data_IF_145395374657
#
_entry.id   IF_145395374657
#
_cell.length_a   1.000
_cell.length_b   1.000
_cell.length_c   1.000
_cell.angle_alpha   90.00
_cell.angle_beta   90.00
_cell.angle_gamma   90.00
#
_symmetry.space_group_name_H-M   'P 1'
#
loop_
_entity.id
_entity.type
_entity.pdbx_description
1 polymer ?
#
# COMPACT_ATOMS: atom_id res chain seq x y z
N UNK A 1 -17.18 -17.36 -4.98
CA UNK A 1 -15.82 -17.41 -4.65
C UNK A 1 -14.63 -16.77 -5.29
N UNK A 2 -13.92 -15.99 -4.91
CA UNK A 2 -12.58 -15.12 -5.70
C UNK A 2 -11.97 -16.33 -6.75
N UNK A 3 -12.23 -16.34 -7.86
CA UNK A 3 -11.16 -17.69 -8.91
C UNK A 3 -9.56 -16.52 -9.01
N UNK A 4 -9.11 -17.64 -8.78
CA UNK A 4 -7.30 -17.44 -9.36
C UNK A 4 -7.32 -16.91 -10.38
N UNK A 5 -6.68 -16.03 -11.02
CA UNK A 5 -6.52 -15.86 -12.56
C UNK A 5 -5.27 -16.03 -12.81
N UNK A 6 -4.96 -17.36 -13.67
CA UNK A 6 -3.82 -17.91 -14.33
C UNK A 6 -3.23 -16.59 -15.20
N UNK A 7 -2.11 -16.05 -15.53
CA UNK A 7 -1.38 -15.62 -16.07
C UNK A 7 -0.81 -16.66 -17.57
N UNK A 8 -1.22 -16.71 -18.58
CA UNK A 8 -0.59 -17.47 -20.00
C UNK A 8 0.30 -16.73 -20.25
N UNK A 9 1.76 -16.92 -20.28
CA UNK A 9 2.81 -16.84 -20.28
C UNK A 9 3.18 -17.50 -21.74
N UNK A 10 2.96 -18.13 -22.43
CA UNK A 10 3.11 -18.45 -23.78
C UNK A 10 2.10 -19.60 -24.44
N UNK A 11 2.12 -19.69 -26.16
CA UNK A 11 1.36 -20.40 -26.29
C UNK A 11 2.77 -21.64 -26.97
N UNK A 12 1.99 -22.00 -27.39
CA UNK A 12 2.67 -23.52 -29.00
C UNK A 12 4.12 -24.40 -28.23
N UNK A 13 4.31 -24.54 -27.09
CA UNK A 13 5.30 -25.33 -25.88
C UNK A 13 5.16 -26.85 -26.36
N UNK A 14 6.33 -27.32 -27.32
CA UNK A 14 6.18 -28.59 -26.95
C UNK A 14 7.38 -29.69 -26.34
N UNK A 15 6.42 -29.96 -25.23
CA UNK A 15 7.35 -31.36 -24.08
C UNK A 15 7.72 -32.19 -25.43
N UNK A 16 9.13 -32.70 -24.68
CA UNK A 16 9.61 -33.85 -25.71
C UNK A 16 9.15 -34.95 -25.44
N UNK A 17 8.08 -36.29 -26.67
CA UNK A 17 7.15 -36.98 -26.16
C UNK A 17 5.70 -36.89 -26.50
N UNK A 18 5.33 -35.69 -26.49
CA UNK A 18 3.40 -35.34 -26.35
C UNK A 18 3.43 -34.62 -27.98
N UNK A 19 2.14 -35.34 -28.61
CA UNK A 19 2.04 -35.20 -30.05
C UNK A 19 1.01 -33.40 -30.23
N UNK A 20 0.45 -32.61 -28.82
CA UNK A 20 -0.30 -31.31 -28.90
C UNK A 20 0.53 -30.39 -28.36
N UNK A 21 0.16 -29.28 -28.47
CA UNK A 21 0.84 -28.46 -28.40
C UNK A 21 0.07 -27.50 -27.02
N UNK A 22 0.81 -27.44 -25.66
CA UNK A 22 0.04 -26.55 -24.50
C UNK A 22 0.77 -25.57 -24.82
N UNK A 23 -0.46 -24.94 -23.79
CA UNK A 23 0.26 -23.28 -23.11
C UNK A 23 0.43 -23.52 -21.54
N UNK A 24 1.25 -22.41 -21.34
CA UNK A 24 1.95 -22.36 -20.47
C UNK A 24 1.51 -21.31 -19.73
N UNK A 25 0.92 -20.89 -18.32
CA UNK A 25 0.54 -19.88 -17.52
C UNK A 25 1.03 -20.14 -16.13
N UNK A 26 0.69 -18.69 -15.62
CA UNK A 26 1.76 -18.33 -14.13
C UNK A 26 0.80 -17.95 -13.00
N UNK A 27 0.77 -18.32 -12.09
CA UNK A 27 -0.71 -18.08 -10.79
C UNK A 27 -0.13 -17.11 -10.08
N UNK A 28 -0.30 -16.05 -9.80
CA UNK A 28 0.25 -14.64 -9.70
C UNK A 28 -0.16 -14.84 -8.15
N UNK A 29 -1.07 -15.34 -7.80
CA UNK A 29 -1.17 -15.45 -6.25
C UNK A 29 -0.55 -16.51 -5.51
N UNK A 30 0.06 -17.82 -5.91
CA UNK A 30 0.53 -18.93 -5.46
C UNK A 30 2.47 -19.08 -5.79
N UNK A 31 2.81 -18.10 -6.82
CA UNK A 31 3.72 -18.28 -7.85
C UNK A 31 3.95 -19.60 -8.33
N UNK A 32 3.41 -20.20 -8.94
CA UNK A 32 3.48 -21.34 -9.52
C UNK A 32 3.32 -21.62 -10.97
N UNK A 33 3.52 -22.40 -11.85
CA UNK A 33 3.56 -22.48 -13.35
C UNK A 33 2.94 -23.50 -13.30
N UNK A 34 1.62 -23.45 -14.51
CA UNK A 34 0.55 -24.30 -14.78
C UNK A 34 0.33 -24.83 -16.40
N UNK A 35 0.64 -25.69 -17.02
CA UNK A 35 0.33 -26.41 -18.06
C UNK A 35 -0.88 -26.73 -18.73
N UNK A 36 -1.35 -26.14 -20.33
CA UNK A 36 -2.95 -26.32 -20.07
C UNK A 36 -3.16 -26.48 -21.83
N UNK A 37 -3.53 -27.89 -21.83
CA UNK A 37 -3.99 -28.15 -23.13
C UNK A 37 -5.22 -28.69 -23.83
N UNK A 38 -5.23 -27.98 -25.17
CA UNK A 38 -6.86 -27.56 -26.00
C UNK A 38 -6.43 -28.84 -27.08
N UNK A 39 -8.16 -29.36 -27.32
CA UNK A 39 -8.42 -30.22 -28.74
C UNK A 39 -9.10 -29.24 -29.29
N UNK A 40 -9.46 -28.79 -30.70
CA UNK A 40 -9.97 -28.24 -31.78
C UNK A 40 -11.74 -28.56 -31.92
N UNK A 41 -12.38 -27.56 -31.39
CA UNK A 41 -13.34 -27.33 -33.51
C UNK A 41 -13.74 -26.03 -32.65
N UNK A 42 -14.58 -24.87 -33.09
CA UNK A 42 -14.88 -24.69 -34.24
C UNK A 42 -16.04 -23.01 -33.33
N UNK A 43 -15.28 -21.81 -33.48
CA UNK A 43 -16.58 -20.68 -33.98
C UNK A 43 -18.18 -20.34 -33.32
N UNK A 44 -17.83 -19.11 -32.48
CA UNK A 44 -19.04 -18.03 -32.85
C UNK A 44 -18.54 -17.24 -31.56
N UNK A 45 -18.57 -15.44 -32.05
CA UNK A 45 -17.15 -14.69 -30.72
C UNK A 45 -18.73 -14.13 -30.41
N UNK A 46 -18.70 -13.84 -29.23
CA UNK A 46 -19.28 -13.45 -28.29
C UNK A 46 -18.78 -11.34 -27.83
N UNK A 47 -19.54 -10.72 -27.77
CA UNK A 47 -19.09 -9.23 -26.90
C UNK A 47 -18.02 -9.53 -26.11
N UNK A 48 -17.57 -10.58 -25.76
CA UNK A 48 -16.48 -10.82 -24.41
C UNK A 48 -15.07 -10.62 -25.07
N UNK A 49 -14.72 -11.55 -26.47
CA UNK A 49 -14.00 -11.25 -27.44
C UNK A 49 -13.61 -9.48 -27.54
N UNK A 50 -14.63 -8.89 -27.89
CA UNK A 50 -15.05 -7.33 -28.10
C UNK A 50 -14.02 -6.59 -26.63
N UNK A 51 -14.74 -7.02 -25.44
CA UNK A 51 -14.10 -6.34 -24.35
C UNK A 51 -12.46 -7.15 -24.14
N UNK A 52 -12.02 -8.38 -24.45
CA UNK A 52 -10.49 -8.50 -24.42
C UNK A 52 -10.18 -7.52 -25.54
N UNK A 53 -10.69 -7.20 -26.55
CA UNK A 53 -9.55 -6.26 -27.86
C UNK A 53 -9.61 -4.94 -27.67
N UNK A 54 -10.81 -4.42 -26.27
CA UNK A 54 -10.00 -3.27 -25.61
C UNK A 54 -9.04 -3.13 -24.67
N UNK A 55 -8.58 -3.86 -24.23
CA UNK A 55 -8.08 -4.53 -22.95
C UNK A 55 -6.73 -4.11 -23.70
N UNK A 56 -6.59 -5.60 -24.91
CA UNK A 56 -5.47 -5.55 -25.96
C UNK A 56 -5.28 -4.09 -26.28
N UNK A 57 -5.88 -3.34 -26.71
CA UNK A 57 -5.33 -1.85 -26.86
C UNK A 57 -5.55 -0.68 -26.11
N UNK A 58 -5.68 -0.92 -25.19
CA UNK A 58 -5.06 -0.12 -23.34
C UNK A 58 -3.99 -0.72 -23.78
N UNK A 59 -3.19 -2.38 -23.62
CA UNK A 59 -2.00 -2.89 -23.26
C UNK A 59 -1.21 -2.62 -24.30
N UNK A 60 -1.79 -2.37 -25.47
CA UNK A 60 -0.37 -1.62 -27.20
C UNK A 60 -0.33 0.07 -26.30
N UNK A 61 -0.69 0.99 -25.32
CA UNK A 61 -0.38 2.13 -25.42
C UNK A 61 0.87 2.03 -24.16
N UNK A 62 0.48 0.88 -23.32
CA UNK A 62 2.01 0.91 -22.11
C UNK A 62 3.01 0.06 -22.77
N UNK A 63 2.84 -0.50 -24.12
CA UNK A 63 4.57 -1.30 -25.04
C UNK A 63 5.54 -1.30 -24.56
N UNK A 64 5.50 -0.12 -24.52
CA UNK A 64 7.17 0.76 -24.63
C UNK A 64 7.83 0.98 -23.59
N UNK A 65 7.29 0.78 -22.06
CA UNK A 65 7.22 0.65 -20.95
C UNK A 65 8.23 -0.51 -20.37
N UNK A 66 7.50 -1.68 -21.23
CA UNK A 66 7.29 -3.26 -20.87
C UNK A 66 8.38 -3.36 -21.40
N UNK A 67 8.74 -3.20 -22.56
CA UNK A 67 9.67 -3.69 -23.77
C UNK A 67 11.22 -3.20 -23.40
N UNK A 68 11.33 -2.00 -22.49
CA UNK A 68 12.71 -1.62 -22.07
C UNK A 68 12.73 -2.51 -20.77
N UNK A 69 11.95 -3.08 -20.45
CA UNK A 69 12.49 -3.66 -18.69
C UNK A 69 12.86 -5.02 -19.14
N UNK A 70 12.30 -5.88 -20.30
CA UNK A 70 12.96 -7.08 -20.53
C UNK A 70 13.54 -7.21 -21.87
N UNK A 71 14.72 -6.13 -21.97
CA UNK A 71 15.86 -6.48 -22.65
C UNK A 71 16.89 -7.61 -22.28
N UNK A 72 17.15 -7.81 -20.84
CA UNK A 72 17.59 -9.01 -20.39
C UNK A 72 17.70 -10.76 -20.88
N UNK A 73 16.35 -11.19 -21.31
CA UNK A 73 15.60 -12.23 -21.22
C UNK A 73 15.18 -12.60 -22.57
N UNK A 74 15.09 -11.65 -23.48
CA UNK A 74 14.49 -12.16 -24.66
C UNK A 74 15.13 -13.48 -25.74
N UNK A 75 14.97 -14.29 -25.70
CA UNK A 75 16.01 -15.54 -26.05
C UNK A 75 15.73 -15.62 -27.69
N UNK A 76 14.45 -15.10 -28.15
CA UNK A 76 14.79 -14.92 -29.84
C UNK A 76 13.03 -14.39 -30.07
N UNK A 77 13.18 -14.38 -31.50
CA UNK A 77 11.91 -13.42 -32.09
C UNK A 77 11.79 -14.02 -33.06
N UNK A 78 10.44 -14.42 -34.14
CA UNK A 78 10.34 -15.51 -35.39
C UNK A 78 9.37 -14.20 -36.55
N UNK A 79 9.69 -14.84 -37.79
CA UNK A 79 9.11 -13.89 -38.51
C UNK A 79 7.49 -14.61 -38.92
N UNK A 80 6.78 -13.52 -39.62
CA UNK A 80 5.30 -13.98 -39.87
C UNK A 80 4.77 -15.52 -40.63
N UNK A 81 6.60 -16.17 -41.02
CA UNK A 81 6.90 -17.31 -41.60
C UNK A 81 6.55 -18.43 -40.62
N UNK A 82 7.06 -17.96 -39.34
CA UNK A 82 7.31 -18.83 -37.74
C UNK A 82 8.32 -19.30 -37.62
N UNK A 83 9.79 -18.20 -38.33
CA UNK A 83 11.04 -19.01 -38.33
C UNK A 83 12.01 -17.92 -37.56
N UNK A 84 12.77 -18.50 -36.47
CA UNK A 84 13.58 -17.95 -35.85
C UNK A 84 14.59 -16.94 -36.47
N UNK A 85 14.21 -15.58 -35.92
CA UNK A 85 15.25 -14.60 -36.91
C UNK A 85 16.43 -14.33 -35.87
N UNK A 86 17.36 -15.31 -36.66
CA UNK A 86 18.82 -15.23 -36.36
C UNK A 86 19.34 -14.21 -37.08
N UNK A 87 20.24 -13.23 -36.17
CA UNK A 87 20.60 -11.79 -36.35
C UNK A 87 19.94 -10.85 -36.55
N UNK A 88 20.06 -9.99 -34.89
CA UNK A 88 19.27 -8.85 -35.25
C UNK A 88 19.60 -7.89 -36.06
N UNK A 89 19.22 -7.67 -37.22
CA UNK A 89 19.58 -6.50 -37.90
C UNK A 89 18.95 -5.81 -38.76
N UNK A 90 17.23 -6.17 -38.68
CA UNK A 90 16.07 -5.37 -39.35
C UNK A 90 15.19 -4.78 -38.76
N UNK A 91 14.80 -3.62 -38.97
CA UNK A 91 14.32 -2.43 -38.25
C UNK A 91 12.69 -3.47 -37.75
N UNK A 92 12.86 -2.90 -36.49
CA UNK A 92 11.11 -3.43 -36.02
C UNK A 92 9.96 -3.20 -36.40
N UNK A 93 9.25 -3.61 -37.65
CA UNK A 93 8.01 -3.49 -38.30
C UNK A 93 6.96 -3.85 -37.17
N UNK A 94 5.77 -3.44 -37.51
CA UNK A 94 4.15 -3.60 -36.04
C UNK A 94 4.31 -4.75 -35.86
N UNK A 95 4.79 -5.31 -34.61
CA UNK A 95 4.40 -6.93 -34.48
C UNK A 95 2.72 -6.50 -33.92
N UNK A 96 2.11 -7.07 -34.18
CA UNK A 96 0.36 -7.65 -33.38
C UNK A 96 0.38 -8.89 -33.05
N UNK A 97 0.13 -8.80 -31.66
CA UNK A 97 -0.47 -10.14 -30.59
C UNK A 97 -1.61 -10.02 -30.39
N UNK A 98 -2.13 -11.04 -30.45
CA UNK A 98 -3.60 -11.20 -30.28
C UNK A 98 -3.93 -13.18 -29.04
N UNK A 99 -4.41 -13.27 -28.62
CA UNK A 99 -4.47 -14.55 -27.73
C UNK A 99 -6.44 -14.66 -27.71
N UNK A 100 -6.95 -15.69 -27.71
CA UNK A 100 -7.83 -16.32 -27.66
C UNK A 100 -8.52 -17.30 -26.53
N UNK A 101 -9.72 -17.85 -26.46
CA UNK A 101 -10.77 -18.66 -25.95
C UNK A 101 -11.67 -19.00 -26.53
N UNK A 102 -12.02 -19.96 -26.34
CA UNK A 102 -13.95 -20.55 -26.57
C UNK A 102 -14.65 -21.12 -25.50
N UNK A 103 -15.72 -20.30 -25.60
CA UNK A 103 -16.72 -20.75 -24.74
C UNK A 103 -17.05 -20.00 -23.58
N UNK A 104 -15.92 -18.57 -22.97
CA UNK A 104 -16.12 -18.05 -22.10
C UNK A 104 -17.82 -16.82 -22.16
N UNK A 105 -18.26 -17.02 -21.41
CA UNK A 105 -19.62 -16.11 -21.20
C UNK A 105 -18.66 -14.39 -21.39
N UNK A 106 -19.30 -13.51 -21.77
CA UNK A 106 -19.23 -12.15 -21.61
C UNK A 106 -18.80 -11.87 -20.41
N UNK A 107 -17.75 -11.57 -19.48
CA UNK A 107 -18.58 -10.33 -18.68
C UNK A 107 -18.06 -9.28 -18.89
N UNK A 108 -19.18 -8.42 -19.39
CA UNK A 108 -19.20 -6.69 -19.65
C UNK A 108 -18.73 -6.37 -18.06
N UNK A 109 -17.79 -6.22 -17.82
CA UNK A 109 -17.42 -5.06 -17.05
C UNK A 109 -18.34 -4.47 -16.23
N UNK A 110 -18.90 -4.89 -15.09
CA UNK A 110 -20.05 -3.92 -14.51
C UNK A 110 -19.89 -2.63 -14.30
N UNK A 111 -20.88 -1.49 -14.82
CA UNK A 111 -20.15 -0.26 -14.02
C UNK A 111 -20.18 -0.29 -13.21
N UNK A 112 -19.01 0.67 -12.87
CA UNK A 112 -18.51 1.04 -11.65
C UNK A 112 -19.67 1.72 -10.94
N UNK A 113 -19.84 1.43 -9.36
CA UNK A 113 -20.43 2.02 -8.36
C UNK A 113 -20.61 3.10 -8.31
N UNK A 114 -21.79 3.96 -8.43
CA UNK A 114 -21.53 5.63 -8.06
C UNK A 114 -20.15 5.99 -7.35
N UNK A 115 -19.66 7.66 -7.18
CA UNK A 115 -18.43 8.10 -6.38
C UNK A 115 -19.32 7.81 -5.12
N UNK A 116 -20.40 8.53 -5.18
CA UNK A 116 -21.03 8.48 -3.56
C UNK A 116 -20.99 9.74 -3.29
N UNK A 117 -21.61 10.19 -2.22
CA UNK A 117 -21.67 11.43 -1.27
C UNK A 117 -20.83 12.11 -0.93
N UNK A 118 -19.90 12.91 -1.11
CA UNK A 118 -19.37 13.44 -0.36
C UNK A 118 -19.22 14.37 0.81
N UNK A 119 -18.79 14.99 1.40
CA UNK A 119 -18.32 15.73 2.97
C UNK A 119 -18.72 17.42 2.55
N UNK A 120 -19.87 18.40 2.27
CA UNK A 120 -19.91 19.40 2.06
C UNK A 120 -18.88 20.81 2.60
N UNK A 121 -19.01 19.74 4.07
CA UNK A 121 -18.07 20.71 5.12
C UNK A 121 -16.10 20.64 5.19
N UNK A 122 -16.00 20.09 4.24
CA UNK A 122 -14.66 19.49 4.14
C UNK A 122 -13.99 21.25 2.89
N UNK A 123 -13.07 21.34 3.46
CA UNK A 123 -12.65 22.41 2.92
C UNK A 123 -11.70 21.66 1.18
N UNK A 124 -11.94 22.82 0.57
CA UNK A 124 -11.21 22.39 -1.25
C UNK A 124 -10.09 21.46 -1.32
N UNK A 125 -9.48 21.52 -0.40
CA UNK A 125 -7.84 20.80 -0.73
C UNK A 125 -8.59 19.50 -0.04
N UNK A 126 -9.43 19.09 1.27
CA UNK A 126 -10.15 18.02 1.65
C UNK A 126 -10.90 17.62 0.89
N UNK A 127 -11.58 18.32 0.38
CA UNK A 127 -12.83 17.53 -0.73
C UNK A 127 -12.23 17.13 -2.00
N UNK A 128 -10.64 17.67 -2.63
CA UNK A 128 -10.59 17.31 -3.70
C UNK A 128 -9.81 15.99 -3.06
N UNK A 129 -9.37 15.72 -2.04
CA UNK A 129 -8.36 13.92 -1.84
C UNK A 129 -9.16 13.53 -1.89
N UNK A 130 -10.86 13.71 -1.17
CA UNK A 130 -12.17 12.44 -0.43
C UNK A 130 -12.67 12.44 -2.15
N UNK A 131 -12.68 13.38 -2.91
CA UNK A 131 -13.12 12.78 -4.46
C UNK A 131 -12.49 11.56 -4.85
N UNK A 132 -11.16 12.12 -4.85
CA UNK A 132 -9.72 11.09 -5.29
C UNK A 132 -10.08 9.72 -4.63
N UNK A 133 -10.32 9.61 -3.46
CA UNK A 133 -10.42 8.23 -2.74
C UNK A 133 -11.69 7.83 -3.13
N UNK A 134 -12.61 8.43 -3.10
CA UNK A 134 -14.53 8.11 -3.87
C UNK A 134 -13.96 7.66 -5.20
N UNK A 135 -13.47 7.75 -6.09
CA UNK A 135 -12.96 7.47 -7.84
C UNK A 135 -12.16 6.61 -7.81
N UNK A 136 -11.40 6.50 -6.84
CA UNK A 136 -10.19 4.99 -6.63
C UNK A 136 -11.10 3.73 -6.45
N UNK A 137 -11.83 4.03 -4.74
CA UNK A 137 -13.23 2.81 -4.43
C UNK A 137 -13.92 2.77 -5.75
N UNK A 138 -14.58 3.40 -6.54
CA UNK A 138 -15.30 3.21 -7.87
C UNK A 138 -14.96 2.85 -8.96
N UNK A 139 -13.65 3.56 -9.64
CA UNK A 139 -13.40 3.11 -10.58
C UNK A 139 -12.03 2.06 -10.33
N UNK A 140 -11.40 1.74 -9.32
CA UNK A 140 -10.58 0.61 -9.58
C UNK A 140 -11.22 -0.50 -8.48
N UNK A 141 -11.31 -0.40 -7.23
CA UNK A 141 -12.13 -1.20 -6.64
C UNK A 141 -13.19 -2.01 -7.21
N UNK A 142 -14.14 -1.08 -7.71
CA UNK A 142 -15.56 -1.24 -7.78
C UNK A 142 -16.65 -1.76 -7.42
N UNK A 143 -16.04 -0.81 -5.84
CA UNK A 143 -16.64 -1.53 -4.52
C UNK A 143 -17.88 0.03 -4.17
N UNK A 144 -19.31 -0.43 -4.14
CA UNK A 144 -20.39 0.46 -3.12
C UNK A 144 -19.87 1.44 -2.03
N UNK A 145 -20.33 2.06 -1.72
CA UNK A 145 -19.93 3.15 -0.62
C UNK A 145 -20.26 2.60 0.16
N UNK A 146 -19.43 2.88 1.39
CA UNK A 146 -19.74 2.82 2.91
C UNK A 146 -19.79 4.04 3.85
N UNK A 147 -20.50 3.37 5.03
CA UNK A 147 -21.28 4.15 6.39
C UNK A 147 -19.95 5.05 6.82
N UNK A 148 -19.73 6.37 7.33
CA UNK A 148 -19.02 6.62 8.08
C UNK A 148 -19.01 8.42 7.87
N UNK A 149 -17.97 9.44 8.43
CA UNK A 149 -16.04 8.29 8.85
C UNK A 149 -16.35 7.90 10.17
N UNK A 150 -17.63 8.39 10.85
CA UNK A 150 -17.45 7.44 12.38
C UNK A 150 -18.33 6.00 12.34
N UNK A 151 -18.09 5.14 12.75
CA UNK A 151 -18.60 3.84 12.71
C UNK A 151 -20.59 4.24 13.55
N UNK A 152 -20.64 5.35 14.16
CA UNK A 152 -22.00 5.46 14.74
C UNK A 152 -23.10 6.70 14.00
N UNK A 153 -22.19 7.48 12.83
CA UNK A 153 -22.93 8.34 11.90
C UNK A 153 -23.64 7.57 10.98
N UNK A 154 -23.47 6.50 10.70
CA UNK A 154 -24.42 5.74 10.03
C UNK A 154 -24.65 6.09 8.40
N UNK A 155 -23.97 7.66 7.88
CA UNK A 155 -24.23 8.36 6.91
C UNK A 155 -23.18 7.29 5.66
N UNK A 156 -23.77 7.60 4.36
CA UNK A 156 -22.60 6.73 3.25
C UNK A 156 -22.02 8.26 3.21
N UNK A 157 -20.66 7.93 2.60
CA UNK A 157 -19.26 8.52 2.26
C UNK A 157 -19.24 8.00 1.48
N UNK A 158 -18.90 8.64 -0.32
CA UNK A 158 -17.90 8.36 -1.03
C UNK A 158 -16.39 7.71 -0.72
N UNK A 159 -15.56 7.96 0.87
CA UNK A 159 -14.15 7.76 1.20
C UNK A 159 -14.38 6.74 1.90
N UNK A 160 -15.79 5.59 2.03
CA UNK A 160 -15.76 4.72 3.28
C UNK A 160 -15.97 3.27 2.45
N UNK A 161 -15.60 2.23 2.66
CA UNK A 161 -15.56 1.11 2.13
C UNK A 161 -16.74 0.73 2.83
N UNK A 162 -17.61 -0.39 2.37
CA UNK A 162 -18.57 -1.16 3.37
C UNK A 162 -17.67 -2.06 3.90
N UNK A 163 -18.50 -2.62 4.97
CA UNK A 163 -17.73 -3.66 6.17
C UNK A 163 -17.40 -4.73 5.32
N UNK A 164 -18.24 -5.27 4.87
CA UNK A 164 -17.63 -6.23 3.87
C UNK A 164 -16.29 -6.35 2.71
N UNK A 165 -16.10 -5.33 2.20
CA UNK A 165 -15.25 -4.99 1.68
C UNK A 165 -13.71 -4.37 2.41
N UNK A 166 -14.23 -3.75 3.19
CA UNK A 166 -13.02 -3.70 4.44
C UNK A 166 -12.91 -4.87 5.19
N UNK A 167 -13.19 -5.59 5.33
CA UNK A 167 -13.17 -7.24 6.16
C UNK A 167 -12.24 -7.96 4.89
N UNK A 168 -11.95 -7.30 3.26
CA UNK A 168 -11.40 -7.94 2.75
C UNK A 168 -10.25 -7.71 2.47
N UNK A 169 -9.76 -6.59 3.39
CA UNK A 169 -8.42 -5.45 3.59
C UNK A 169 -8.42 -4.92 1.90
N UNK A 170 -9.27 -4.00 1.14
CA UNK A 170 -9.42 -3.11 0.53
C UNK A 170 -9.09 -1.81 0.49
N UNK A 171 -8.59 -1.61 1.49
CA UNK A 171 -8.28 -0.13 2.07
C UNK A 171 -6.66 -0.05 1.86
N UNK A 172 -5.70 -1.68 1.45
CA UNK A 172 -4.78 -1.79 1.88
C UNK A 172 -4.00 -2.09 -0.11
N UNK A 173 -2.94 -0.94 -0.07
CA UNK A 173 -2.51 -1.60 -1.40
C UNK A 173 -1.92 -2.69 -1.67
N UNK A 174 -1.19 -3.46 -0.61
CA UNK A 174 -0.56 -4.58 -0.70
C UNK A 174 -0.63 -5.80 0.07
N UNK A 175 -0.80 -7.02 -0.25
CA UNK A 175 -1.49 -7.82 0.70
C UNK A 175 -0.24 -7.76 2.48
N UNK A 176 0.62 -7.14 1.97
CA UNK A 176 2.13 -7.05 2.97
C UNK A 176 1.26 -5.94 4.16
N UNK A 177 0.42 -4.49 3.76
CA UNK A 177 0.36 -3.44 4.90
C UNK A 177 -0.61 -4.59 5.11
N UNK A 178 -1.80 -5.22 4.52
CA UNK A 178 -3.00 -5.45 5.46
C UNK A 178 -2.51 -6.49 6.10
N UNK A 179 -1.63 -7.71 5.97
CA UNK A 179 -1.55 -8.45 7.15
C UNK A 179 -0.56 -8.04 8.87
N UNK A 180 0.13 -6.76 7.92
CA UNK A 180 0.98 -6.56 9.09
C UNK A 180 -0.38 -5.36 9.87
N UNK A 181 -1.14 -4.89 9.25
CA UNK A 181 -2.40 -3.74 9.77
C UNK A 181 -3.00 -5.18 10.82
N UNK A 182 -3.56 -6.21 10.26
CA UNK A 182 -4.62 -6.95 10.86
C UNK A 182 -3.74 -7.49 12.21
N UNK A 183 -2.13 -7.88 12.03
CA UNK A 183 -1.43 -8.33 13.11
C UNK A 183 -1.58 -7.57 13.98
N UNK A 184 -1.40 -6.10 13.71
CA UNK A 184 -0.93 -5.15 14.35
C UNK A 184 -2.37 -4.51 15.49
N UNK A 185 -3.82 -4.71 14.73
CA UNK A 185 -5.15 -4.58 15.41
C UNK A 185 -5.13 -5.65 16.41
N UNK A 186 -4.52 -7.19 16.16
CA UNK A 186 -5.15 -8.41 16.81
C UNK A 186 -4.24 -8.26 17.92
N UNK A 187 -2.95 -7.53 18.35
CA UNK A 187 -2.19 -7.45 19.31
C UNK A 187 -2.56 -6.68 20.57
N UNK A 188 -3.84 -5.95 20.49
CA UNK A 188 -4.19 -5.00 21.45
C UNK A 188 -4.58 -3.12 20.42
N UNK A 189 -4.71 -2.61 21.86
CA UNK A 189 -5.56 -1.35 21.37
C UNK A 189 -3.78 -0.61 20.55
N UNK A 190 -4.40 0.54 20.15
CA UNK A 190 -3.77 1.89 19.28
C UNK A 190 -4.18 2.14 17.92
N UNK A 191 -4.59 0.70 17.47
CA UNK A 191 -5.53 0.74 15.91
C UNK A 191 -6.90 0.90 16.17
N UNK A 192 -7.60 2.00 15.90
CA UNK A 192 -9.32 2.15 15.67
C UNK A 192 -9.55 1.16 14.47
N UNK A 193 -10.38 -0.09 14.82
CA UNK A 193 -10.20 -1.25 13.46
C UNK A 193 -11.46 -0.91 12.61
N UNK A 194 -11.90 0.36 12.64
CA UNK A 194 -13.32 0.70 11.38
C UNK A 194 -12.47 1.28 10.80
N UNK A 195 -11.66 2.56 11.44
CA UNK A 195 -11.40 3.89 10.49
C UNK A 195 -9.74 2.73 10.01
N UNK A 196 -9.43 2.12 10.44
CA UNK A 196 -8.09 1.66 9.78
C UNK A 196 -8.41 0.83 8.53
N UNK A 197 -9.29 -0.08 8.63
CA UNK A 197 -10.11 -0.79 7.66
C UNK A 197 -10.89 -0.20 6.71
N UNK A 198 -11.97 0.93 7.10
CA UNK A 198 -12.62 0.95 6.16
C UNK A 198 -12.68 2.93 5.80
N UNK A 199 -11.91 3.25 6.46
CA UNK A 199 -11.93 5.08 5.83
C UNK A 199 -10.84 5.41 5.12
N UNK A 200 -11.35 5.45 3.99
CA UNK A 200 -9.47 5.26 2.87
C UNK A 200 -8.93 6.49 2.78
N UNK A 201 -9.12 7.60 3.37
CA UNK A 201 -8.61 8.83 3.88
C UNK A 201 -7.57 9.37 5.40
N UNK A 202 -7.95 8.19 6.09
CA UNK A 202 -7.44 7.77 7.47
C UNK A 202 -6.11 8.23 7.45
N UNK A 203 -5.27 8.47 8.43
CA UNK A 203 -3.73 8.55 8.60
C UNK A 203 -3.24 6.85 8.51
N UNK A 204 -4.37 6.18 9.68
CA UNK A 204 -3.83 4.85 10.02
C UNK A 204 -3.40 3.92 8.59
N UNK A 205 -4.94 3.66 8.02
CA UNK A 205 -4.33 2.64 6.88
C UNK A 205 -3.17 3.72 6.05
N UNK A 206 -2.87 4.95 5.93
CA UNK A 206 -2.07 5.32 5.13
C UNK A 206 -0.41 5.26 5.54
N UNK A 207 -0.38 4.90 7.38
CA UNK A 207 0.90 4.39 7.52
C UNK A 207 1.03 2.98 7.39
N UNK A 208 -0.02 2.09 7.54
CA UNK A 208 0.18 0.78 7.16
C UNK A 208 0.05 0.89 5.80
N UNK A 209 -0.30 1.43 4.73
CA UNK A 209 0.23 1.47 3.44
C UNK A 209 1.70 1.90 2.81
N UNK A 210 2.37 3.27 3.51
CA UNK A 210 3.45 3.53 2.91
C UNK A 210 4.84 2.32 4.10
N UNK A 211 4.16 1.83 4.83
CA UNK A 211 5.29 1.25 6.04
C UNK A 211 4.97 -0.10 6.21
N UNK A 212 4.29 -0.73 6.55
CA UNK A 212 3.56 -1.99 6.34
C UNK A 212 4.41 -2.95 5.11
N UNK A 213 4.37 -2.59 4.13
CA UNK A 213 5.77 -3.66 2.99
C UNK A 213 7.10 -3.22 3.19
N UNK A 214 7.58 -2.66 4.65
CA UNK A 214 9.21 -2.30 4.40
C UNK A 214 9.07 -2.87 5.70
N UNK A 215 7.83 -3.40 6.69
CA UNK A 215 8.22 -4.42 7.47
C UNK A 215 9.29 -5.76 7.56
N UNK A 216 9.10 -6.48 6.70
CA UNK A 216 8.89 -7.57 6.07
C UNK A 216 10.75 -7.15 4.79
N UNK A 217 11.22 -6.12 4.78
CA UNK A 217 12.33 -5.66 3.58
C UNK A 217 13.27 -4.48 4.32
N UNK A 218 13.19 -4.57 5.28
CA UNK A 218 14.38 -3.77 6.26
C UNK A 218 15.31 -2.76 5.05
N UNK A 219 15.86 -4.08 4.56
CA UNK A 219 17.16 -3.37 3.50
C UNK A 219 16.30 -2.04 2.13
N UNK A 220 15.30 -2.51 2.11
CA UNK A 220 14.31 -1.27 1.33
C UNK A 220 13.98 -0.39 1.95
N UNK A 221 13.84 -0.25 3.02
CA UNK A 221 13.44 0.57 4.50
C UNK A 221 14.61 1.26 4.70
N UNK A 222 15.89 0.80 4.10
CA UNK A 222 17.19 1.87 4.84
C UNK A 222 17.24 2.24 3.46
N UNK A 223 16.96 2.13 2.10
CA UNK A 223 17.08 2.89 0.81
C UNK A 223 16.63 4.02 0.79
N UNK A 224 14.96 3.80 1.61
CA UNK A 224 14.25 4.92 1.55
C UNK A 224 14.47 6.01 2.81
N UNK A 225 15.15 5.86 3.80
CA UNK A 225 15.52 6.75 4.53
C UNK A 225 17.08 7.14 4.82
N UNK A 226 17.95 6.65 4.55
CA UNK A 226 19.21 6.99 4.22
C UNK A 226 18.74 8.86 2.82
N UNK A 227 18.35 8.99 2.43
CA UNK A 227 17.85 10.43 2.23
C UNK A 227 17.47 11.19 2.80
N UNK A 228 16.75 10.85 3.51
CA UNK A 228 15.70 11.40 4.69
C UNK A 228 15.66 11.84 5.41
N UNK A 229 17.16 11.04 6.35
CA UNK A 229 17.56 11.28 7.61
C UNK A 229 19.01 12.16 7.76
N UNK A 230 19.20 13.21 8.56
CA UNK A 230 20.42 13.76 8.72
C UNK A 230 21.30 12.44 9.10
N UNK A 231 22.45 12.50 8.89
CA UNK A 231 23.85 11.18 8.67
C UNK A 231 23.27 10.27 8.07
N UNK A 232 24.04 8.75 7.93
CA UNK A 232 24.55 7.72 7.25
C UNK A 232 23.77 7.01 8.22
N UNK A 233 22.37 5.89 7.30
CA UNK A 233 21.33 5.26 7.91
C UNK A 233 22.64 3.72 7.66
N UNK A 234 23.27 2.87 8.30
CA UNK A 234 23.84 1.41 8.15
C UNK A 234 22.95 0.21 7.95
N UNK A 235 22.37 0.12 8.93
CA UNK A 235 21.17 -0.64 8.85
C UNK A 235 19.65 -0.78 9.57
N UNK A 236 18.29 -0.69 8.95
CA UNK A 236 16.87 -0.43 9.63
C UNK A 236 17.02 -1.95 10.35
N UNK A 237 16.70 -1.76 11.38
CA UNK A 237 16.90 -3.15 12.45
C UNK A 237 15.04 -3.35 12.62
N UNK A 238 14.47 -2.59 12.91
CA UNK A 238 12.95 -2.80 13.32
C UNK A 238 12.16 -1.64 12.94
N UNK A 239 10.82 -2.21 12.68
CA UNK A 239 9.94 -1.05 11.91
C UNK A 239 8.44 -1.47 12.94
N UNK A 240 7.58 -0.49 13.53
CA UNK A 240 6.69 -1.09 14.05
C UNK A 240 5.46 0.29 13.85
N UNK A 241 4.44 -0.25 13.39
CA UNK A 241 3.27 0.57 13.30
C UNK A 241 2.61 1.08 14.25
N UNK A 242 1.42 2.00 14.76
CA UNK A 242 1.35 2.45 15.53
C UNK A 242 1.52 2.03 17.18
N UNK A 243 2.66 2.35 17.34
CA UNK A 243 3.15 1.90 18.64
C UNK A 243 3.65 2.70 19.77
N UNK A 244 2.91 2.44 20.67
CA UNK A 244 3.50 3.52 22.03
C UNK A 244 4.32 2.19 23.15
N UNK A 245 5.16 2.72 22.99
CA UNK A 245 6.35 2.50 24.28
C UNK A 245 5.91 1.65 25.64
N UNK A 246 5.94 0.60 25.98
CA UNK A 246 5.74 0.10 27.12
C UNK A 246 6.78 -0.13 28.18
N UNK A 247 6.45 -0.49 29.92
CA UNK A 247 5.09 -0.37 30.06
C UNK A 247 4.94 1.16 29.95
N UNK A 248 3.67 1.86 30.04
CA UNK A 248 3.74 3.38 29.66
C UNK A 248 3.80 4.01 30.89
N UNK A 249 4.04 3.88 31.82
CA UNK A 249 4.80 4.98 32.85
C UNK A 249 6.34 4.73 32.92
N UNK A 250 6.54 4.22 32.57
CA UNK A 250 7.83 4.49 31.97
C UNK A 250 8.08 5.80 31.14
N UNK A 251 7.40 5.79 30.08
CA UNK A 251 6.73 6.95 29.11
C UNK A 251 6.24 8.24 29.36
N UNK A 252 5.47 8.57 28.65
CA UNK A 252 4.62 9.43 29.19
C UNK A 252 3.45 9.02 30.06
N UNK A 253 3.26 8.09 30.29
CA UNK A 253 2.14 7.57 31.09
C UNK A 253 0.83 7.53 30.69
N UNK A 254 0.91 7.28 29.36
CA UNK A 254 -0.71 7.31 28.56
C UNK A 254 -0.25 6.36 27.26
N UNK A 255 -1.13 6.35 26.48
CA UNK A 255 -1.04 5.84 25.06
C UNK A 255 -1.43 6.42 24.02
N UNK A 256 0.33 7.43 24.04
CA UNK A 256 0.58 8.56 23.02
C UNK A 256 1.27 7.05 22.29
N UNK A 257 1.57 7.16 20.72
CA UNK A 257 1.92 6.42 20.19
C UNK A 257 2.63 7.06 19.01
N UNK A 258 3.71 6.06 18.60
CA UNK A 258 3.85 6.82 17.00
C UNK A 258 3.19 6.27 16.23
N UNK A 259 3.18 7.04 14.83
CA UNK A 259 2.33 6.61 13.65
C UNK A 259 3.15 5.57 13.23
N UNK A 260 4.39 5.53 13.42
CA UNK A 260 5.49 4.84 12.98
C UNK A 260 6.67 4.77 13.39
N UNK A 261 7.46 4.19 14.00
CA UNK A 261 8.44 3.89 14.50
C UNK A 261 10.03 3.12 13.88
N UNK A 262 10.83 3.87 13.66
CA UNK A 262 12.08 2.94 12.97
C UNK A 262 13.09 2.65 13.92
N UNK A 263 13.60 1.68 14.31
CA UNK A 263 15.01 1.59 14.40
C UNK A 263 15.79 1.39 13.48
N UNK A 264 17.29 1.68 13.66
CA UNK A 264 18.07 1.77 12.80
C UNK A 264 19.71 2.19 13.57
N UNK A 265 20.72 1.49 12.89
CA UNK A 265 22.03 1.37 13.36
C UNK A 265 22.81 2.64 12.03
N UNK A 266 23.15 3.91 13.05
CA UNK A 266 23.93 4.75 12.14
C UNK A 266 24.96 4.77 11.79
N UNK A 267 25.96 5.57 10.74
CA UNK A 267 26.88 5.27 9.90
C UNK A 267 28.17 5.16 11.37
N UNK A 268 27.62 5.70 12.74
CA UNK A 268 29.29 5.33 13.40
C UNK A 268 28.79 3.94 14.46
N UNK A 269 27.88 3.10 13.76
CA UNK A 269 27.55 1.78 14.12
C UNK A 269 26.34 1.83 15.96
N UNK A 270 26.38 2.92 16.14
CA UNK A 270 25.36 3.38 17.30
C UNK A 270 23.80 3.15 17.12
N UNK A 271 22.93 2.46 18.02
CA UNK A 271 21.76 2.80 17.78
C UNK A 271 20.93 4.02 17.97
N UNK A 272 20.01 4.48 17.08
CA UNK A 272 18.97 5.41 16.49
C UNK A 272 18.18 5.20 16.07
N UNK A 273 16.92 5.89 16.35
CA UNK A 273 15.29 5.89 15.91
C UNK A 273 14.75 7.18 15.11
N UNK A 274 13.86 6.77 14.57
CA UNK A 274 13.27 7.90 13.90
C UNK A 274 11.50 7.70 13.97
N UNK A 275 11.02 8.43 14.98
CA UNK A 275 9.01 9.16 14.88
C UNK A 275 8.67 9.58 13.71
N UNK A 276 7.85 8.57 12.97
CA UNK A 276 7.05 9.50 12.08
C UNK A 276 5.82 9.36 12.17
N UNK A 277 4.78 10.97 12.16
CA UNK A 277 3.85 11.35 12.25
C UNK A 277 3.48 11.08 11.05
N UNK A 278 2.10 10.82 10.77
CA UNK A 278 1.36 11.00 8.95
C UNK A 278 0.35 11.33 9.16
N UNK A 279 -0.02 12.22 8.74
CA UNK A 279 -0.94 13.46 8.62
C UNK A 279 -1.38 13.79 6.88
N UNK A 280 -2.25 13.60 6.13
CA UNK A 280 -2.48 14.41 5.15
C UNK A 280 -3.49 15.49 4.73
N UNK A 281 -4.89 15.04 5.72
CA UNK A 281 -6.36 15.70 5.26
C UNK A 281 -6.50 15.93 6.95
N UNK A 282 -6.36 15.20 7.86
CA UNK A 282 -6.82 15.23 9.28
C UNK A 282 -6.12 16.05 9.65
N UNK A 283 -6.35 17.12 10.90
CA UNK A 283 -6.07 18.27 11.63
C UNK A 283 -5.42 17.80 12.92
N UNK A 284 -4.63 17.95 13.34
CA UNK A 284 -3.96 17.32 14.70
C UNK A 284 -5.31 17.69 15.58
N UNK A 285 -5.36 16.74 16.91
CA UNK A 285 -6.26 16.62 17.76
C UNK A 285 -6.36 18.50 18.62
N UNK A 286 -7.73 18.89 18.82
CA UNK A 286 -8.25 19.46 19.28
C UNK A 286 -7.78 19.85 20.88
N UNK A 287 -7.93 18.53 21.21
CA UNK A 287 -7.71 18.38 22.66
C UNK A 287 -6.97 18.84 23.22
N UNK A 288 -6.51 19.55 24.07
CA UNK A 288 -5.04 19.86 24.80
C UNK A 288 -5.03 19.11 26.36
N UNK A 289 -3.69 18.35 26.37
CA UNK A 289 -3.03 17.67 27.54
C UNK A 289 -2.46 18.48 27.80
N UNK A 290 -1.56 18.15 29.18
CA UNK A 290 -1.04 18.75 29.98
C UNK A 290 -0.97 17.94 31.41
N UNK A 291 0.12 16.79 31.52
CA UNK A 291 0.14 15.92 32.34
C UNK A 291 1.32 16.39 33.22
N UNK A 292 1.63 15.83 34.43
CA UNK A 292 2.46 16.41 35.46
C UNK A 292 3.74 15.93 34.61
N UNK A 293 3.76 14.41 34.01
CA UNK A 293 4.67 13.68 33.11
C UNK A 293 5.32 14.34 31.81
N UNK A 294 4.40 15.53 31.55
CA UNK A 294 4.61 16.12 30.44
C UNK A 294 5.78 17.29 30.88
N UNK A 295 5.03 17.87 31.66
CA UNK A 295 5.82 18.99 32.42
C UNK A 295 7.04 18.67 33.14
N UNK A 296 7.03 17.90 33.80
CA UNK A 296 8.33 16.98 34.17
C UNK A 296 9.71 17.10 32.90
N UNK A 297 8.93 16.66 31.90
CA UNK A 297 9.91 16.07 30.70
C UNK A 297 10.25 17.56 29.69
N UNK A 298 9.49 18.52 30.30
CA UNK A 298 9.72 19.79 29.25
C UNK A 298 10.44 20.43 30.20
N UNK A 299 10.21 20.21 31.66
CA UNK A 299 11.43 21.08 32.37
C UNK A 299 12.55 19.98 32.24
N UNK A 300 12.75 19.24 31.65
CA UNK A 300 14.17 18.17 32.46
C UNK A 300 15.47 19.21 31.54
N UNK A 301 16.78 18.97 32.42
CA UNK A 301 17.96 19.73 31.84
C UNK A 301 18.08 19.31 30.31
N UNK A 302 18.60 20.07 29.02
CA UNK A 302 18.33 19.85 27.83
C UNK A 302 16.94 19.81 27.15
N UNK A 303 15.88 19.55 27.68
CA UNK A 303 14.61 19.83 26.86
C UNK A 303 14.59 21.13 26.11
N UNK A 304 14.51 21.05 24.36
CA UNK A 304 14.23 22.08 23.46
C UNK A 304 13.14 22.88 23.73
N UNK A 305 12.45 22.05 24.75
CA UNK A 305 10.87 23.19 24.97
C UNK A 305 10.83 23.68 25.75
N UNK A 306 12.04 23.97 26.63
CA UNK A 306 11.78 24.98 28.15
C UNK A 306 11.16 26.58 27.83
N UNK A 307 12.15 26.60 26.77
CA UNK A 307 11.37 28.20 26.25
C UNK A 307 9.96 28.01 25.94
N UNK A 308 9.36 27.26 25.86
CA UNK A 308 8.06 27.68 25.09
C UNK A 308 6.85 27.56 26.03
N UNK A 309 7.47 26.36 27.49
CA UNK A 309 6.14 26.03 28.52
C UNK A 309 4.82 26.58 27.88
N UNK A 310 4.78 27.75 28.16
CA UNK A 310 3.44 28.69 28.29
C UNK A 310 2.50 28.37 26.90
N UNK A 311 3.03 27.90 25.78
CA UNK A 311 2.17 28.07 24.42
C UNK A 311 1.86 26.26 24.18
N UNK A 312 2.68 25.50 24.84
CA UNK A 312 2.71 24.17 24.43
C UNK A 312 1.72 23.55 24.70
N UNK A 313 0.86 23.53 25.78
CA UNK A 313 -0.77 23.58 26.41
C UNK A 313 -1.88 24.00 25.14
N UNK A 314 -1.69 24.91 24.09
CA UNK A 314 -2.25 25.29 23.08
C UNK A 314 -2.20 23.69 22.31
N UNK A 315 -3.89 24.06 22.03
CA UNK A 315 -4.29 22.77 20.69
C UNK A 315 -3.62 23.25 19.53
N UNK A 316 -3.17 24.12 19.22
CA UNK A 316 -2.06 24.46 18.09
C UNK A 316 -0.65 23.54 17.79
N UNK A 317 -0.28 23.33 19.01
CA UNK A 317 0.97 22.60 19.01
C UNK A 317 0.91 21.24 20.05
N UNK A 318 -0.23 21.36 20.85
CA UNK A 318 -0.23 20.22 21.86
C UNK A 318 -0.23 18.68 21.50
N UNK A 319 -0.38 18.51 19.83
CA UNK A 319 -0.15 17.16 19.59
C UNK A 319 1.31 17.12 19.42
N UNK A 320 2.04 17.67 18.91
CA UNK A 320 3.39 18.13 17.98
C UNK A 320 4.57 18.05 19.67
N UNK A 321 3.94 18.58 20.23
CA UNK A 321 4.78 18.60 21.88
C UNK A 321 4.80 17.37 21.79
N UNK A 322 3.33 16.48 22.38
CA UNK A 322 3.86 15.24 22.81
C UNK A 322 4.08 14.22 21.94
N UNK A 323 4.24 14.83 20.64
CA UNK A 323 5.50 13.55 19.52
C UNK A 323 6.58 13.43 20.27
N UNK A 324 6.94 14.86 20.36
CA UNK A 324 8.89 15.57 20.55
C UNK A 324 9.25 14.42 22.11
N UNK A 325 7.43 15.18 22.91
CA UNK A 325 8.38 14.39 24.53
C UNK A 325 7.96 12.36 24.11
N UNK A 326 7.20 12.20 23.41
CA UNK A 326 7.33 10.39 23.13
C UNK A 326 8.69 10.44 23.01
N UNK A 327 9.13 11.30 21.79
CA UNK A 327 10.83 11.18 21.48
C UNK A 327 11.96 11.30 22.68
N UNK A 328 11.65 12.21 23.37
CA UNK A 328 12.60 12.41 24.57
C UNK A 328 12.28 11.28 25.39
N UNK A 329 11.27 11.00 26.01
CA UNK A 329 11.13 9.51 26.78
C UNK A 329 11.78 8.46 26.04
N UNK A 330 11.26 8.35 25.06
CA UNK A 330 12.14 6.61 24.14
C UNK A 330 13.47 7.01 24.26
N UNK A 331 14.00 8.32 23.77
CA UNK A 331 15.10 7.94 23.97
C UNK A 331 15.80 8.07 25.34
N UNK A 332 15.49 9.09 26.56
CA UNK A 332 15.95 8.84 27.77
C UNK A 332 16.02 7.37 28.52
N UNK A 333 15.14 6.52 28.06
CA UNK A 333 14.53 5.35 28.41
C UNK A 333 16.03 4.27 28.55
N UNK A 334 16.50 3.43 29.79
CA UNK A 334 17.54 3.09 29.52
C UNK A 334 17.88 1.65 28.57
N UNK A 335 17.11 1.48 27.54
CA UNK A 335 17.21 0.31 26.75
C UNK A 335 16.96 0.59 25.34
N UNK A 336 17.47 1.93 25.39
CA UNK A 336 17.72 2.36 23.54
C UNK A 336 19.32 2.71 23.67
N UNK A 337 20.21 2.71 24.20
CA UNK A 337 21.57 2.90 24.01
C UNK A 337 21.71 4.58 23.14
N UNK A 338 22.09 5.38 23.06
CA UNK A 338 22.16 6.99 22.51
C UNK A 338 23.68 7.30 22.26
N UNK A 339 23.65 7.01 20.71
CA UNK A 339 24.78 8.35 20.79
C UNK A 339 24.50 9.70 20.51
#
# INVERSE_FOLDING_TARGET
>A
MPGTELVVVSEGWRVPGLSAAGRLAFDPATSEVVVVEFVDDAADFTEAELRVAAVVADFASRRSEIARSLEPTLIGAVNDDGRLLDGWSAPLGSIRGEVWWPGGKLVVPKPAPPVGPQNDADSTFVARLRLAQSRWRSEVLGVPAGLGPQRAAGRELGSMLTPTDAAMGRNFLTRSAWEVAQARIESGPGVEPFRCRANLLSSQPMSFNLFGPLVGHLGVARQLLCPLLPGDVEEVTLIRIEYAPSPAEEYLDDLTSFDVFIEYVDGDGERAFVGVETKLTEPFSPKAYDSDRYRELTDAPGSPWVSSKSALADPAWNQLWRDHLLVEATRTHRDVPHG
#
